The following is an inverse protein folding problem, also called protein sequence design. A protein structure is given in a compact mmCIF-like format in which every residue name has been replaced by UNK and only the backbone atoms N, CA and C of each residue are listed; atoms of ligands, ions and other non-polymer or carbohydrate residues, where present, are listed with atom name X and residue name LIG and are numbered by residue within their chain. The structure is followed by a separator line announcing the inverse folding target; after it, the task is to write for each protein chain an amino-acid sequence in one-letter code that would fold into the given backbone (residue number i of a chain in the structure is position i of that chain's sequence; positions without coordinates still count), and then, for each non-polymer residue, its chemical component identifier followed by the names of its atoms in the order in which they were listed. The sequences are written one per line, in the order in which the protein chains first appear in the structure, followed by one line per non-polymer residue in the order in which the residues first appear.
data_IF_011656201363
#
_entry.id   IF_011656201363
#
_cell.length_a   1.000
_cell.length_b   1.000
_cell.length_c   1.000
_cell.angle_alpha   90.00
_cell.angle_beta   90.00
_cell.angle_gamma   90.00
#
_symmetry.space_group_name_H-M   'P 1'
#
loop_
_entity.id
_entity.type
_entity.pdbx_description
1 polymer ?
#
# COMPACT_ATOMS: atom_id res chain seq x y z
N UNK A 1 -12.13 7.00 2.75
CA UNK A 1 -12.43 7.53 4.36
C UNK A 1 -11.94 6.44 5.09
N UNK A 2 -11.18 6.32 5.88
CA UNK A 2 -10.67 5.13 7.18
C UNK A 2 -11.78 5.30 8.02
N UNK A 3 -12.01 6.53 8.94
CA UNK A 3 -12.68 6.87 9.62
C UNK A 3 -14.33 6.72 9.70
N UNK A 4 -14.98 6.34 8.27
CA UNK A 4 -16.32 6.06 8.32
C UNK A 4 -16.43 4.33 7.82
N UNK A 5 -15.33 3.72 8.47
CA UNK A 5 -15.60 2.35 8.17
C UNK A 5 -17.24 1.74 9.05
N UNK A 6 -17.85 0.82 8.09
CA UNK A 6 -18.93 -0.06 8.91
C UNK A 6 -18.49 -1.60 9.16
N UNK A 7 -17.24 -1.47 9.30
CA UNK A 7 -16.87 -2.76 10.47
C UNK A 7 -16.82 -2.43 11.71
N UNK A 8 -17.57 -3.04 12.17
CA UNK A 8 -18.04 -3.37 13.84
C UNK A 8 -17.96 -4.77 14.78
N UNK A 9 -17.70 -4.24 16.09
CA UNK A 9 -17.11 -5.40 16.91
C UNK A 9 -17.87 -5.16 18.02
N UNK A 10 -18.88 -6.00 18.43
CA UNK A 10 -19.28 -5.73 20.02
C UNK A 10 -19.09 -7.11 21.00
N UNK A 11 -18.51 -6.46 22.44
CA UNK A 11 -18.03 -7.10 23.24
C UNK A 11 -19.29 -8.18 23.56
N UNK A 12 -18.45 -9.66 23.89
CA UNK A 12 -19.84 -10.17 24.41
C UNK A 12 -19.31 -11.85 24.96
N UNK A 13 -20.03 -12.20 25.94
CA UNK A 13 -19.23 -13.38 26.54
C UNK A 13 -19.39 -14.79 24.93
N UNK A 14 -18.68 -15.50 24.76
CA UNK A 14 -18.56 -16.29 24.10
C UNK A 14 -17.85 -17.93 24.20
N UNK A 15 -17.82 -18.49 23.17
CA UNK A 15 -17.37 -20.22 23.72
C UNK A 15 -16.55 -20.09 22.83
N UNK A 16 -14.84 -20.74 22.96
CA UNK A 16 -13.83 -20.81 22.36
C UNK A 16 -13.05 -21.58 22.49
N UNK A 17 -13.00 -22.81 22.07
CA UNK A 17 -11.76 -24.06 22.24
C UNK A 17 -12.68 -24.73 23.13
N UNK A 18 -14.04 -24.94 23.48
CA UNK A 18 -14.51 -25.37 24.38
C UNK A 18 -14.94 -24.72 25.83
N UNK A 19 -14.08 -23.20 26.00
CA UNK A 19 -14.28 -22.54 27.20
C UNK A 19 -15.50 -20.80 27.22
N UNK A 20 -16.07 -20.87 27.62
CA UNK A 20 -16.74 -19.57 28.10
C UNK A 20 -15.30 -18.47 28.01
N UNK A 21 -15.46 -17.70 27.35
CA UNK A 21 -14.49 -16.76 27.88
C UNK A 21 -15.33 -15.11 26.77
N UNK A 22 -14.81 -13.79 27.61
CA UNK A 22 -15.08 -13.03 27.04
C UNK A 22 -14.03 -12.43 25.78
N UNK A 23 -15.19 -12.26 24.59
CA UNK A 23 -14.68 -12.07 23.65
C UNK A 23 -15.31 -10.67 22.49
N UNK A 24 -15.10 -10.59 21.77
CA UNK A 24 -15.92 -9.64 20.95
C UNK A 24 -16.58 -10.83 19.31
N UNK A 25 -17.98 -10.04 18.65
CA UNK A 25 -18.48 -10.58 17.53
C UNK A 25 -18.32 -9.36 16.91
N UNK A 26 -17.32 -9.92 15.78
CA UNK A 26 -16.58 -9.20 14.18
C UNK A 26 -18.09 -9.40 13.33
N UNK A 27 -18.55 -8.01 12.26
CA UNK A 27 -18.74 -7.95 11.42
C UNK A 27 -18.44 -6.98 10.58
N UNK A 28 -18.09 -7.33 9.12
CA UNK A 28 -17.03 -6.70 8.60
C UNK A 28 -17.26 -6.93 7.05
N UNK A 29 -17.20 -6.26 6.06
CA UNK A 29 -16.74 -6.16 4.75
C UNK A 29 -16.24 -4.99 3.78
N UNK A 30 -14.93 -5.35 3.38
CA UNK A 30 -13.77 -4.83 3.26
C UNK A 30 -13.20 -5.69 1.92
N UNK A 31 -13.02 -4.25 0.90
CA UNK A 31 -12.66 -4.69 -0.51
C UNK A 31 -11.82 -4.72 -1.16
N UNK A 32 -10.61 -3.78 -0.75
CA UNK A 32 -9.57 -3.36 -1.32
C UNK A 32 -8.49 -4.00 -0.48
N UNK A 33 -8.22 -5.38 0.17
CA UNK A 33 -7.09 -5.61 1.29
C UNK A 33 -6.20 -6.24 0.51
N UNK A 34 -4.64 -5.51 0.90
CA UNK A 34 -3.52 -6.14 0.33
C UNK A 34 -3.35 -7.68 1.03
N UNK A 35 -3.05 -8.56 0.29
CA UNK A 35 -2.72 -10.05 0.68
C UNK A 35 -3.55 -10.73 1.35
N UNK A 36 -4.67 -10.12 1.24
CA UNK A 36 -5.84 -10.89 2.09
C UNK A 36 -6.19 -12.22 1.39
N UNK A 37 -6.56 -12.39 0.36
CA UNK A 37 -6.77 -13.50 -0.73
C UNK A 37 -5.19 -14.74 -0.18
N UNK A 38 -4.43 -14.35 0.39
CA UNK A 38 -3.49 -15.34 0.39
C UNK A 38 -2.84 -15.20 2.01
N UNK A 39 -3.68 -14.62 2.99
CA UNK A 39 -3.73 -14.32 4.65
C UNK A 39 -4.14 -15.77 5.09
N UNK A 40 -3.39 -15.79 5.97
CA UNK A 40 -3.76 -16.85 7.48
C UNK A 40 -4.12 -16.13 8.61
N UNK A 41 -3.78 -15.18 8.71
CA UNK A 41 -3.70 -13.94 9.61
C UNK A 41 -4.44 -12.66 8.89
N UNK A 42 -5.58 -11.83 9.30
CA UNK A 42 -6.05 -10.80 9.24
C UNK A 42 -5.88 -9.91 10.11
N UNK A 43 -5.32 -8.62 10.05
CA UNK A 43 -4.94 -7.43 10.74
C UNK A 43 -6.48 -6.61 10.41
N UNK A 44 -7.22 -7.15 11.58
CA UNK A 44 -8.49 -6.12 11.08
C UNK A 44 -8.99 -5.30 11.61
N UNK A 45 -8.88 -3.76 11.12
CA UNK A 45 -9.60 -2.66 12.22
C UNK A 45 -11.24 -2.86 11.75
N UNK A 46 -12.00 -2.04 13.16
CA UNK A 46 -13.39 -1.89 13.26
C UNK A 46 -13.41 -1.15 14.27
N UNK A 47 -14.86 -0.66 14.56
CA UNK A 47 -15.11 0.50 15.58
C UNK A 47 -15.95 -0.85 16.47
N UNK A 48 -15.34 -0.69 18.03
CA UNK A 48 -15.85 -1.60 18.69
C UNK A 48 -16.28 -1.03 19.44
N UNK A 49 -17.40 -1.87 20.62
CA UNK A 49 -18.75 -0.98 21.19
C UNK A 49 -18.69 -2.10 22.33
N UNK A 50 -18.76 -1.66 23.60
CA UNK A 50 -19.19 -2.08 24.80
C UNK A 50 -20.54 -1.99 25.44
N UNK A 51 -21.82 -2.54 24.89
CA UNK A 51 -23.41 -1.92 25.98
C UNK A 51 -23.03 -2.48 26.67
N UNK A 52 -22.96 -3.87 27.18
CA UNK A 52 -22.83 -4.30 28.34
C UNK A 52 -21.80 -3.75 29.50
N UNK A 53 -20.67 -3.02 29.15
CA UNK A 53 -20.26 -2.72 30.43
C UNK A 53 -19.50 -3.70 30.79
N UNK A 54 -18.89 -4.71 29.96
CA UNK A 54 -18.07 -5.73 30.18
C UNK A 54 -16.43 -5.62 30.39
N UNK A 55 -16.11 -4.18 29.90
CA UNK A 55 -15.02 -3.93 29.84
C UNK A 55 -14.77 -2.28 30.18
N UNK A 56 -15.82 -1.51 30.64
CA UNK A 56 -15.70 -0.82 31.54
C UNK A 56 -17.26 0.44 30.85
N UNK A 57 -17.54 1.54 31.92
CA UNK A 57 -18.28 2.46 31.36
C UNK A 57 -18.29 3.07 30.24
N UNK A 58 -18.14 2.76 29.44
CA UNK A 58 -18.03 3.32 28.33
C UNK A 58 -18.36 2.14 26.61
N UNK A 59 -19.55 2.67 26.66
CA UNK A 59 -20.47 1.65 25.60
C UNK A 59 -19.71 1.65 23.99
N UNK A 60 -18.90 3.13 23.23
CA UNK A 60 -18.47 3.07 22.02
C UNK A 60 -16.54 3.88 22.61
N UNK A 61 -15.90 2.50 22.28
CA UNK A 61 -14.33 1.78 22.77
C UNK A 61 -13.65 2.65 21.36
N UNK A 62 -14.04 3.02 20.45
CA UNK A 62 -13.84 3.44 18.88
C UNK A 62 -12.79 2.81 18.20
N UNK A 63 -12.04 3.10 17.33
CA UNK A 63 -11.46 2.17 16.19
C UNK A 63 -10.48 1.43 16.92
N UNK A 64 -10.44 0.33 17.03
CA UNK A 64 -9.51 -1.27 17.43
C UNK A 64 -9.21 -2.18 16.35
N UNK A 65 -7.92 -2.20 16.73
CA UNK A 65 -7.39 -3.10 15.67
C UNK A 65 -7.10 -4.95 16.24
N UNK A 66 -7.13 -5.86 15.59
CA UNK A 66 -7.50 -7.26 16.13
C UNK A 66 -6.50 -8.21 15.11
N UNK A 67 -5.79 -9.04 15.64
CA UNK A 67 -5.79 -10.44 14.20
C UNK A 67 -6.71 -11.53 14.55
N UNK A 68 -7.26 -11.66 13.33
CA UNK A 68 -8.24 -12.07 13.18
C UNK A 68 -7.69 -13.85 12.46
N UNK A 69 -7.74 -14.80 12.74
CA UNK A 69 -7.22 -16.18 11.75
C UNK A 69 -8.21 -16.41 10.66
N UNK A 70 -7.68 -16.73 9.60
CA UNK A 70 -8.97 -17.21 8.50
C UNK A 70 -9.60 -18.20 8.27
N UNK A 71 -9.13 -19.25 9.25
CA UNK A 71 -9.25 -20.64 9.10
C UNK A 71 -10.87 -20.21 10.39
N UNK A 72 -11.24 -19.25 11.18
CA UNK A 72 -12.39 -19.45 11.77
C UNK A 72 -13.55 -19.12 11.25
N UNK A 73 -14.35 -19.90 11.35
CA UNK A 73 -15.74 -20.62 10.34
C UNK A 73 -16.96 -19.09 10.34
N UNK A 74 -16.27 -18.82 8.71
CA UNK A 74 -17.40 -17.53 8.52
C UNK A 74 -16.66 -16.64 7.84
N UNK A 75 -15.41 -16.63 8.51
CA UNK A 75 -14.66 -15.73 7.53
C UNK A 75 -14.04 -16.03 6.15
N UNK A 76 -14.32 -15.22 4.93
CA UNK A 76 -14.38 -14.79 3.66
C UNK A 76 -13.39 -13.78 3.60
N UNK A 77 -12.12 -14.42 2.52
CA UNK A 77 -10.88 -14.27 2.12
C UNK A 77 -10.59 -14.78 0.87
N UNK A 78 -10.94 -15.26 0.09
CA UNK A 78 -10.18 -16.34 -1.17
C UNK A 78 -10.65 -15.61 -2.36
N UNK A 79 -11.28 -14.53 -2.66
CA UNK A 79 -11.07 -13.49 -4.28
C UNK A 79 -10.39 -12.95 -4.43
N UNK A 80 -9.26 -12.89 -4.93
CA UNK A 80 -8.46 -12.05 -5.48
C UNK A 80 -8.64 -10.69 -6.66
N UNK A 81 -8.24 -9.91 -6.83
CA UNK A 81 -8.60 -8.75 -8.10
C UNK A 81 -7.67 -9.12 -8.70
N UNK A 82 -7.88 -8.67 -9.81
CA UNK A 82 -7.07 -8.52 -11.19
C UNK A 82 -6.72 -6.70 -11.29
N UNK A 83 -5.30 -6.31 -10.86
CA UNK A 83 -5.11 -4.86 -10.71
C UNK A 83 -4.49 -4.70 -12.21
N UNK A 84 -4.92 -4.38 -13.49
CA UNK A 84 -4.25 -4.61 -14.55
C UNK A 84 -3.42 -5.28 -14.86
N UNK A 85 -3.45 -6.72 -14.91
CA UNK A 85 -3.08 -7.84 -15.28
C UNK A 85 -1.47 -7.97 -14.10
N UNK A 86 -1.38 -6.96 -13.05
CA UNK A 86 -0.37 -7.00 -12.49
C UNK A 86 -0.37 -8.15 -11.33
N UNK A 87 0.42 -8.65 -10.80
CA UNK A 87 0.49 -9.98 -10.03
C UNK A 87 0.43 -9.11 -8.61
N UNK A 88 -0.16 -8.31 -7.99
CA UNK A 88 -0.43 -7.73 -6.86
C UNK A 88 -1.51 -8.28 -6.23
N UNK A 89 -1.42 -9.00 -4.87
CA UNK A 89 -2.34 -9.98 -4.55
C UNK A 89 -3.08 -8.86 -3.44
N UNK A 90 -4.61 -9.04 -3.96
CA UNK A 90 -5.18 -7.92 -3.21
C UNK A 90 -6.71 -8.40 -3.52
N UNK A 91 -7.60 -8.28 -2.37
CA UNK A 91 -9.21 -9.02 -2.30
C UNK A 91 -9.95 -8.45 -1.62
N UNK A 92 -11.34 -8.63 -1.49
CA UNK A 92 -12.26 -8.66 -0.49
C UNK A 92 -12.12 -9.61 0.56
N UNK A 93 -12.57 -9.03 1.78
CA UNK A 93 -12.62 -9.90 2.95
C UNK A 93 -13.84 -9.64 3.91
N UNK A 94 -14.72 -10.36 4.14
CA UNK A 94 -15.65 -10.34 5.03
C UNK A 94 -15.83 -11.34 5.75
N UNK A 95 -16.75 -11.09 7.00
CA UNK A 95 -17.07 -12.28 8.13
C UNK A 95 -18.37 -11.37 8.67
N UNK A 96 -19.46 -12.23 8.93
CA UNK A 96 -20.59 -11.85 9.55
C UNK A 96 -20.68 -12.44 11.55
N UNK A 97 -20.93 -11.76 12.40
CA UNK A 97 -21.21 -12.03 13.13
C UNK A 97 -19.78 -12.96 14.09
N UNK A 98 -18.44 -12.97 13.60
CA UNK A 98 -17.63 -13.80 14.10
C UNK A 98 -17.03 -13.56 15.13
N UNK A 99 -17.59 -14.97 16.12
CA UNK A 99 -16.84 -14.43 17.68
C UNK A 99 -15.11 -14.58 17.13
N UNK A 100 -14.76 -14.00 18.56
CA UNK A 100 -13.18 -14.45 18.45
C UNK A 100 -12.73 -13.44 20.27
N UNK A 101 -11.82 -14.13 20.76
CA UNK A 101 -11.34 -13.97 22.27
C UNK A 101 -11.19 -12.18 22.12
N UNK A 102 -11.17 -11.46 23.08
CA UNK A 102 -10.50 -10.07 23.19
C UNK A 102 -8.90 -9.99 23.39
N UNK A 103 -8.77 -11.21 23.11
CA UNK A 103 -6.66 -11.79 23.51
C UNK A 103 -6.49 -11.40 22.27
N UNK A 104 -7.03 -11.55 21.33
CA UNK A 104 -6.72 -11.19 19.67
C UNK A 104 -6.87 -9.84 19.33
N UNK A 105 -7.26 -8.76 20.26
CA UNK A 105 -6.74 -7.60 20.21
C UNK A 105 -5.23 -7.47 20.26
N UNK A 106 -4.55 -7.09 18.85
CA UNK A 106 -3.45 -6.65 18.90
C UNK A 106 -2.75 -5.64 20.54
N UNK A 107 -2.02 -5.93 20.98
CA UNK A 107 -1.43 -5.30 22.67
C UNK A 107 -2.33 -5.64 23.65
N UNK A 108 -3.45 -6.28 23.56
CA UNK A 108 -4.05 -7.05 24.38
C UNK A 108 -5.62 -5.95 24.38
N UNK A 109 -6.71 -6.34 25.32
CA UNK A 109 -7.93 -5.16 25.78
C UNK A 109 -7.64 -5.07 26.16
N UNK A 110 -6.51 -3.77 26.77
CA UNK A 110 -6.65 -2.74 27.36
C UNK A 110 -6.34 -1.96 26.38
N UNK A 111 -5.94 -1.50 25.05
CA UNK A 111 -5.44 -1.42 23.83
C UNK A 111 -6.88 -0.96 23.26
N UNK A 112 -7.93 -1.70 23.63
CA UNK A 112 -9.44 -1.83 22.99
C UNK A 112 -10.02 0.35 22.64
N UNK A 113 -10.00 0.71 21.79
CA UNK A 113 -10.06 1.69 20.84
C UNK A 113 -9.15 2.32 20.42
N UNK A 114 -8.04 1.90 20.72
CA UNK A 114 -5.68 2.70 20.71
C UNK A 114 -5.75 2.73 18.96
N UNK A 115 -6.85 1.69 18.42
CA UNK A 115 -6.31 1.44 16.80
C UNK A 115 -6.27 2.62 15.86
N UNK A 116 -7.14 3.74 15.68
CA UNK A 116 -6.24 4.87 15.11
C UNK A 116 -5.36 5.10 15.13
N UNK A 117 -4.83 5.34 16.26
CA UNK A 117 -3.69 5.72 16.62
C UNK A 117 -2.40 4.42 16.33
N UNK A 118 -2.26 3.19 16.35
CA UNK A 118 -1.97 2.44 15.91
C UNK A 118 -1.60 2.70 14.34
N UNK A 119 -2.95 2.24 13.50
CA UNK A 119 -2.98 3.12 12.31
C UNK A 119 -2.00 4.00 11.53
N UNK A 120 -2.54 5.12 11.97
CA UNK A 120 -1.94 5.95 11.66
C UNK A 120 -0.23 6.06 12.45
N UNK A 121 0.31 5.32 13.47
CA UNK A 121 1.88 5.56 13.26
C UNK A 121 2.46 4.46 12.53
N UNK A 122 1.84 3.18 12.03
CA UNK A 122 2.41 2.29 10.95
C UNK A 122 2.19 2.51 9.50
N UNK A 123 1.28 3.17 9.18
CA UNK A 123 0.72 3.86 7.93
C UNK A 123 1.51 4.88 7.58
N UNK A 124 1.93 6.04 8.27
CA UNK A 124 2.87 7.57 8.40
C UNK A 124 4.19 6.62 8.09
N UNK A 125 4.71 5.90 8.41
CA UNK A 125 6.15 5.20 8.13
C UNK A 125 6.32 4.56 6.73
N UNK A 126 5.31 3.57 6.86
CA UNK A 126 5.07 2.70 5.20
C UNK A 126 4.85 4.17 3.83
N UNK A 127 4.25 4.71 4.33
CA UNK A 127 4.26 5.75 3.72
C UNK A 127 5.71 6.68 2.94
N UNK A 128 6.30 7.17 4.28
CA UNK A 128 7.35 7.90 3.90
C UNK A 128 8.52 7.07 3.70
N UNK A 129 8.24 5.83 3.74
CA UNK A 129 10.21 4.87 3.09
C UNK A 129 9.51 3.97 1.91
N UNK A 130 8.49 2.69 1.88
CA UNK A 130 8.31 1.77 0.96
C UNK A 130 7.75 2.38 -0.21
N UNK A 131 6.71 3.37 -0.60
CA UNK A 131 6.34 3.97 -1.66
C UNK A 131 7.55 4.52 -2.59
N UNK A 132 8.12 5.67 -1.81
CA UNK A 132 9.27 6.68 -2.07
C UNK A 132 10.36 5.69 -2.44
N UNK A 133 11.03 4.42 -1.52
CA UNK A 133 11.84 3.88 -1.94
C UNK A 133 11.43 2.61 -3.27
N UNK A 134 10.46 2.44 -3.33
CA UNK A 134 9.87 1.79 -4.89
C UNK A 134 9.68 3.08 -5.85
N UNK A 135 9.38 4.27 -5.72
CA UNK A 135 9.58 5.20 -6.79
C UNK A 135 11.33 5.10 -7.42
N UNK A 136 11.85 5.53 -6.27
CA UNK A 136 13.22 5.55 -6.26
C UNK A 136 14.57 4.47 -6.89
N UNK A 137 13.93 3.20 -6.48
CA UNK A 137 14.36 1.96 -7.36
C UNK A 137 13.88 2.02 -8.65
N UNK A 138 12.68 2.55 -9.01
CA UNK A 138 12.17 1.96 -10.40
C UNK A 138 12.59 3.09 -11.05
N UNK A 139 13.08 3.87 -10.75
CA UNK A 139 13.55 5.71 -11.47
C UNK A 139 14.58 5.10 -11.85
N UNK A 140 15.75 4.84 -10.84
CA UNK A 140 17.23 4.32 -11.07
C UNK A 140 16.88 2.80 -12.04
N UNK A 141 16.47 2.18 -12.06
CA UNK A 141 16.14 1.01 -13.22
C UNK A 141 15.87 1.36 -14.93
N UNK A 142 14.96 2.32 -14.76
CA UNK A 142 14.78 3.14 -16.12
C UNK A 142 15.73 4.12 -16.43
N UNK A 143 16.29 4.56 -15.55
CA UNK A 143 17.63 5.64 -15.95
C UNK A 143 18.60 4.89 -16.90
N UNK A 144 18.92 3.83 -16.30
CA UNK A 144 19.82 2.44 -16.50
C UNK A 144 19.71 2.01 -17.61
N UNK A 145 18.43 1.19 -17.78
CA UNK A 145 17.91 0.69 -19.07
C UNK A 145 17.34 1.62 -20.02
N UNK A 146 17.10 2.59 -20.45
CA UNK A 146 16.51 3.60 -21.15
C UNK A 146 17.92 4.38 -21.61
N UNK A 147 19.14 4.45 -20.50
CA UNK A 147 20.33 5.22 -21.23
C UNK A 147 21.06 4.21 -22.02
N UNK A 148 20.91 2.69 -21.23
CA UNK A 148 22.03 1.69 -22.47
C UNK A 148 21.05 1.55 -23.46
N UNK A 149 19.75 1.32 -23.75
CA UNK A 149 18.76 1.49 -24.84
C UNK A 149 19.11 2.57 -25.62
N UNK A 150 19.22 4.08 -25.27
CA UNK A 150 19.39 4.72 -26.39
C UNK A 150 21.13 4.92 -26.92
N UNK A 151 21.50 3.90 -26.20
CA UNK A 151 23.16 4.40 -26.64
C UNK A 151 23.28 3.27 -27.87
N UNK A 152 22.41 2.53 -27.81
CA UNK A 152 23.27 0.96 -28.46
C UNK A 152 22.15 0.92 -29.69
N UNK A 153 20.86 1.44 -29.49
CA UNK A 153 19.73 1.54 -30.59
C UNK A 153 19.86 2.16 -31.62
N UNK A 154 20.18 2.12 -32.75
CA UNK A 154 20.03 3.41 -33.98
C UNK A 154 19.19 3.48 -34.48
N UNK A 155 19.19 4.68 -35.39
CA UNK A 155 17.87 4.95 -36.32
C UNK A 155 18.72 6.28 -37.01
N UNK A 156 18.49 5.71 -38.34
CA UNK A 156 19.02 6.61 -39.68
C UNK A 156 20.86 6.82 -39.47
N UNK A 157 21.40 5.45 -39.18
CA UNK A 157 22.40 5.46 -38.93
C UNK A 157 23.56 6.31 -37.84
N UNK A 158 22.82 6.48 -36.32
CA UNK A 158 23.12 6.77 -35.32
C UNK A 158 22.00 6.38 -33.56
N UNK A 159 22.85 6.05 -33.11
CA UNK A 159 22.59 5.87 -31.74
C UNK A 159 21.38 7.17 -31.09
N UNK A 160 19.99 6.72 -30.90
CA UNK A 160 19.07 7.43 -30.83
C UNK A 160 18.90 7.98 -29.94
N UNK A 161 20.23 8.35 -28.62
CA UNK A 161 20.81 9.27 -27.75
C UNK A 161 20.88 10.56 -28.54
N UNK A 162 21.69 10.67 -29.61
CA UNK A 162 22.05 11.95 -29.96
C UNK A 162 20.81 12.53 -30.75
N UNK A 163 19.56 12.05 -30.83
CA UNK A 163 18.64 13.13 -31.63
C UNK A 163 18.11 13.73 -30.31
N UNK A 164 18.00 15.41 -30.29
CA UNK A 164 17.44 16.34 -29.25
C UNK A 164 16.33 15.45 -28.90
N UNK A 165 15.21 15.24 -29.39
CA UNK A 165 13.82 15.26 -29.34
C UNK A 165 14.05 13.50 -28.37
N UNK A 166 15.24 13.15 -27.79
CA UNK A 166 15.54 11.87 -27.31
C UNK A 166 16.06 12.31 -25.82
N UNK A 167 17.24 13.76 -26.21
CA UNK A 167 17.74 13.58 -25.07
C UNK A 167 16.38 14.62 -23.89
N UNK A 168 15.69 15.60 -24.64
CA UNK A 168 15.04 16.07 -23.90
C UNK A 168 14.27 15.22 -22.79
N UNK A 169 13.62 14.39 -23.07
CA UNK A 169 12.87 13.32 -22.13
C UNK A 169 13.72 12.52 -21.37
N UNK A 170 14.88 12.17 -21.75
CA UNK A 170 16.36 11.38 -20.71
C UNK A 170 16.72 12.42 -19.94
N UNK A 171 17.00 13.72 -20.01
CA UNK A 171 17.18 15.01 -19.34
C UNK A 171 16.12 14.61 -18.20
N UNK A 172 14.82 15.07 -18.42
CA UNK A 172 13.58 14.72 -17.62
C UNK A 172 13.84 13.80 -17.11
N UNK A 173 13.85 12.38 -17.27
CA UNK A 173 13.93 11.14 -16.73
C UNK A 173 15.33 11.16 -15.45
N UNK A 174 16.47 11.80 -15.93
CA UNK A 174 17.99 11.65 -15.55
C UNK A 174 17.45 13.13 -13.90
N UNK A 175 16.39 14.20 -14.04
CA UNK A 175 16.54 15.25 -13.63
C UNK A 175 15.36 14.47 -12.12
N UNK A 176 14.32 13.89 -12.75
CA UNK A 176 13.70 14.11 -11.76
C UNK A 176 14.01 12.55 -11.19
N UNK A 177 14.83 11.23 -11.30
CA UNK A 177 15.15 10.41 -10.43
C UNK A 177 16.32 11.06 -9.76
N UNK A 178 16.96 12.01 -9.83
CA UNK A 178 17.76 12.75 -8.93
C UNK A 178 16.70 13.69 -7.90
N UNK A 179 15.95 13.94 -8.38
CA UNK A 179 14.80 14.63 -6.87
C UNK A 179 14.24 13.18 -5.92
N UNK A 180 14.00 12.69 -6.54
CA UNK A 180 12.94 11.32 -6.28
C UNK A 180 13.93 10.37 -5.27
N UNK A 181 15.58 10.23 -5.48
CA UNK A 181 16.23 9.82 -4.60
C UNK A 181 17.07 10.57 -3.62
N UNK A 182 16.76 12.09 -3.43
CA UNK A 182 17.18 13.22 -2.80
C UNK A 182 15.88 13.07 -1.70
N UNK A 183 14.69 12.98 -2.11
CA UNK A 183 13.59 13.31 -0.93
C UNK A 183 13.00 11.83 -0.31
N UNK A 184 13.30 10.81 -0.82
CA UNK A 184 13.42 9.59 -0.66
C UNK A 184 14.34 9.07 0.68
N UNK A 185 15.83 10.07 0.64
CA UNK A 185 16.69 9.91 1.51
C UNK A 185 16.56 10.86 2.63
N UNK A 186 15.71 12.17 2.25
CA UNK A 186 15.60 13.16 3.49
C UNK A 186 14.34 11.91 4.33
N UNK A 187 13.74 11.79 3.65
CA UNK A 187 12.65 10.80 4.46
C UNK A 187 12.55 9.74 5.46
N UNK A 188 13.74 9.05 4.60
CA UNK A 188 14.14 7.40 5.18
C UNK A 188 14.84 8.22 6.44
N UNK A 189 15.82 8.97 6.34
CA UNK A 189 16.38 9.79 7.36
C UNK A 189 16.20 10.39 8.16
N UNK A 190 14.58 10.77 8.11
CA UNK A 190 13.82 11.38 9.72
C UNK A 190 13.12 10.08 10.13
N UNK A 191 12.70 9.32 9.46
CA UNK A 191 12.41 8.55 10.20
C UNK A 191 13.58 7.29 10.91
N UNK A 192 14.77 7.18 10.63
CA UNK A 192 15.80 6.66 11.13
C UNK A 192 15.99 7.92 12.22
N UNK A 193 15.94 8.89 12.39
CA UNK A 193 16.26 9.89 13.44
C UNK A 193 15.02 9.54 14.80
N UNK A 194 14.35 8.76 14.57
CA UNK A 194 12.81 8.86 15.02
C UNK A 194 11.62 9.91 15.34
N UNK A 195 11.83 10.81 13.80
CA UNK A 195 10.71 11.43 13.46
C UNK A 195 9.39 11.06 13.16
N UNK A 196 8.72 11.19 13.11
CA UNK A 196 7.02 10.73 12.51
C UNK A 196 6.70 11.47 11.44
N UNK A 197 7.08 11.72 10.29
CA UNK A 197 6.81 12.59 9.72
C UNK A 197 5.33 12.43 8.38
N UNK A 198 4.31 12.60 9.57
CA UNK A 198 2.71 12.33 8.87
C UNK A 198 2.53 13.03 7.76
N UNK A 199 3.06 14.17 7.83
CA UNK A 199 2.81 15.59 6.33
C UNK A 199 3.67 15.05 5.52
N UNK A 200 5.04 15.33 5.81
CA UNK A 200 5.82 15.04 4.67
C UNK A 200 5.57 13.80 4.54
N UNK A 201 5.80 12.88 5.11
CA UNK A 201 5.71 11.32 3.85
C UNK A 201 4.06 10.98 3.09
N UNK A 202 2.95 11.85 3.66
CA UNK A 202 2.31 12.29 2.55
C UNK A 202 2.35 12.73 0.96
N UNK A 203 3.13 13.48 1.46
CA UNK A 203 3.79 14.77 0.39
C UNK A 203 4.45 14.19 -0.54
N UNK A 204 5.84 13.43 0.22
CA UNK A 204 6.74 12.51 -0.75
C UNK A 204 6.03 11.35 -1.48
N UNK A 205 5.18 10.59 -0.54
CA UNK A 205 4.37 9.74 -1.65
C UNK A 205 3.62 10.53 -2.59
N UNK A 206 2.74 11.47 -2.55
CA UNK A 206 2.26 12.04 -3.82
C UNK A 206 3.42 12.40 -5.10
N UNK A 207 4.27 13.01 -4.50
CA UNK A 207 5.04 13.73 -5.52
C UNK A 207 5.76 12.39 -6.01
N UNK A 208 6.34 11.81 -5.66
CA UNK A 208 7.26 10.84 -5.68
C UNK A 208 6.85 9.46 -6.69
N UNK A 209 5.66 9.51 -6.57
CA UNK A 209 4.99 8.16 -6.99
C UNK A 209 4.46 9.22 -8.65
N UNK A 210 4.11 10.05 -8.64
CA UNK A 210 3.62 10.92 -9.62
C UNK A 210 5.20 11.27 -10.58
N UNK A 211 6.04 11.82 -10.32
CA UNK A 211 7.28 11.47 -10.95
C UNK A 211 7.37 10.67 -11.49
N UNK A 212 7.15 8.79 -10.99
CA UNK A 212 7.85 7.88 -11.49
C UNK A 212 6.78 7.74 -12.39
N UNK A 213 5.69 8.23 -12.63
CA UNK A 213 4.67 8.16 -13.70
C UNK A 213 5.23 9.09 -14.69
N UNK A 214 5.52 10.04 -14.75
CA UNK A 214 6.64 10.49 -15.54
C UNK A 214 7.35 10.27 -16.19
N UNK A 215 8.97 9.53 -15.29
CA UNK A 215 9.88 8.76 -15.71
C UNK A 215 9.34 7.68 -16.84
N UNK A 216 7.97 6.99 -16.39
CA UNK A 216 8.14 5.79 -16.77
C UNK A 216 7.28 5.60 -18.29
N UNK A 217 6.70 7.17 -18.26
CA UNK A 217 5.71 6.99 -19.63
C UNK A 217 6.92 8.11 -20.43
N UNK A 218 7.75 8.66 -20.29
CA UNK A 218 9.22 9.25 -21.09
C UNK A 218 9.84 7.79 -21.29
N UNK A 219 9.90 6.87 -20.10
CA UNK A 219 10.81 5.82 -20.99
C UNK A 219 10.08 4.67 -22.28
N UNK A 220 8.76 5.15 -21.96
CA UNK A 220 8.51 4.19 -23.01
C UNK A 220 7.95 4.74 -24.42
N UNK A 221 7.65 6.63 -24.19
CA UNK A 221 8.00 6.65 -25.78
C UNK A 221 9.19 6.79 -26.09
N UNK A 222 10.34 6.87 -25.35
CA UNK A 222 11.92 6.66 -26.24
C UNK A 222 12.29 5.63 -26.64
N UNK A 223 11.32 4.29 -25.98
CA UNK A 223 11.73 2.75 -26.31
C UNK A 223 10.46 2.08 -27.53
N UNK A 224 9.78 3.32 -27.51
CA UNK A 224 8.60 2.99 -28.79
C UNK A 224 8.29 1.78 -28.43
N UNK A 225 7.93 0.50 -29.73
CA UNK A 225 7.47 -0.56 -30.04
C UNK A 225 8.03 -2.03 -28.94
N UNK A 226 9.07 -1.45 -28.53
CA UNK A 226 9.98 -2.51 -27.77
C UNK A 226 9.45 -2.15 -26.68
N UNK A 227 8.88 -1.51 -25.75
CA UNK A 227 8.19 -0.25 -24.19
C UNK A 227 6.83 -1.37 -24.47
N UNK A 228 6.46 -1.47 -26.07
CA UNK A 228 4.45 -1.80 -26.33
C UNK A 228 4.55 -3.41 -25.80
N UNK A 229 5.74 -3.88 -26.73
CA UNK A 229 5.55 -5.31 -27.05
C UNK A 229 5.96 -6.21 -25.85
N UNK A 230 4.92 -6.42 -25.09
CA UNK A 230 5.59 -7.66 -23.89
C UNK A 230 6.09 -8.94 -24.14
N UNK A 231 7.18 -9.08 -23.30
CA UNK A 231 7.88 -10.05 -23.33
C UNK A 231 9.21 -10.34 -22.87
N UNK A 232 10.25 -11.07 -22.60
CA UNK A 232 11.11 -11.21 -21.70
C UNK A 232 12.28 -10.15 -21.91
N UNK A 233 12.34 -9.32 -23.38
CA UNK A 233 12.99 -8.05 -23.23
C UNK A 233 12.58 -6.56 -22.80
N UNK A 234 11.01 -6.82 -22.98
CA UNK A 234 10.73 -5.97 -21.70
C UNK A 234 10.62 -5.63 -20.53
N UNK A 235 11.53 -4.44 -20.51
CA UNK A 235 11.04 -4.25 -18.98
C UNK A 235 10.43 -2.99 -18.44
N UNK A 236 9.66 -1.79 -19.25
CA UNK A 236 8.78 -1.24 -19.00
C UNK A 236 7.60 -1.47 -18.74
N UNK A 237 6.93 -2.50 -19.58
CA UNK A 237 5.40 -2.41 -19.63
C UNK A 237 4.79 -3.25 -18.16
N UNK A 238 5.39 -3.53 -17.50
CA UNK A 238 4.82 -4.01 -15.97
C UNK A 238 4.88 -2.94 -15.29
N UNK A 239 5.93 -1.89 -15.48
CA UNK A 239 5.96 -0.63 -14.70
C UNK A 239 4.94 0.43 -14.87
N UNK A 240 4.74 0.18 -16.27
CA UNK A 240 3.72 0.83 -17.03
C UNK A 240 1.71 0.51 -16.33
N UNK A 241 1.98 -0.65 -16.29
CA UNK A 241 0.82 -0.92 -15.64
C UNK A 241 0.40 -0.60 -14.68
N UNK A 242 1.65 -0.99 -13.59
CA UNK A 242 1.77 -0.88 -12.23
C UNK A 242 1.64 0.27 -11.58
N UNK A 243 1.75 1.53 -12.44
CA UNK A 243 1.90 2.99 -12.25
C UNK A 243 0.45 3.21 -11.19
N UNK A 244 -0.71 2.81 -11.54
CA UNK A 244 -1.59 3.26 -11.25
C UNK A 244 -1.79 3.08 -9.86
N UNK A 245 -1.58 1.72 -9.23
CA UNK A 245 -1.65 1.03 -7.81
C UNK A 245 -1.18 2.12 -7.07
N UNK A 246 0.25 2.57 -7.33
CA UNK A 246 1.26 3.31 -6.54
C UNK A 246 0.51 4.93 -6.03
N UNK A 247 -0.07 5.40 -7.00
CA UNK A 247 -0.81 6.67 -6.70
C UNK A 247 -1.95 6.67 -6.14
N UNK A 248 -2.91 5.37 -6.37
CA UNK A 248 -3.90 5.04 -5.89
C UNK A 248 -3.87 4.34 -4.17
N UNK A 249 -3.14 3.41 -3.75
CA UNK A 249 -2.67 2.83 -2.90
C UNK A 249 -2.34 4.38 -1.32
N UNK A 250 -2.48 3.97 0.20
CA UNK A 250 -1.93 4.85 1.02
C UNK A 250 -2.57 5.90 0.81
N UNK A 251 -3.36 6.24 0.40
CA UNK A 251 -4.36 7.54 0.14
C UNK A 251 -3.74 7.69 -1.09
N UNK A 252 -4.73 8.00 -2.09
CA UNK A 252 -4.83 8.32 -3.83
C UNK A 252 -4.25 9.88 -3.87
N UNK A 253 -3.44 10.06 -4.44
CA UNK A 253 -2.69 11.06 -4.57
C UNK A 253 -3.63 12.59 -5.00
N UNK A 254 -5.17 12.23 -5.76
CA UNK A 254 -5.53 13.02 -6.21
C UNK A 254 -6.38 13.69 -5.20
N UNK A 255 -6.58 13.77 -3.88
CA UNK A 255 -7.11 13.76 -2.36
C UNK A 255 -5.86 14.03 -1.50
N UNK A 256 -4.99 14.57 -2.00
CA UNK A 256 -3.33 14.80 -1.37
C UNK A 256 -3.12 16.06 -1.67
#
# INVERSE_FOLDING_TARGET
DAGSMTSQGVICKGEWEGEEVLGMRLTWNKRYITLAPRATLLGLAFKLRDPDGLLGDKPELGITCALVPTDVPGVVNNRQHDPLGIPFFNGPTSGEDIFVPLSFIIGGPEQAGQGWRMLMDCLSAGRGVSLPGMSGGGAQAVVRGVGAYTSIREQFGIPIGQFEGIQEPLTRIGGLTYVINAARKLTAGAVDAGEKPAVISAIVKAYLTEAMRDVVNDAMDITGGAGICLGPRNTLGSAYHGMPISITVEGANILT
#
